data_IF_407188970281
#
_entry.id   IF_407188970281
#
_cell.length_a   1.000
_cell.length_b   1.000
_cell.length_c   1.000
_cell.angle_alpha   90.00
_cell.angle_beta   90.00
_cell.angle_gamma   90.00
#
_symmetry.space_group_name_H-M   'P 1'
#
loop_
_entity.id
_entity.type
_entity.pdbx_description
1 polymer ?
#
# COMPACT_ATOMS: atom_id res chain seq x y z
N UNK A 1 -3.54 -4.03 27.21
CA UNK A 1 -2.96 -2.65 26.75
C UNK A 1 -2.06 -2.91 25.57
N UNK A 2 -1.34 -3.22 25.09
CA UNK A 2 -0.61 -3.51 23.90
C UNK A 2 -1.54 -4.01 22.18
N UNK A 3 -2.24 -4.88 22.67
CA UNK A 3 -3.17 -5.29 21.61
C UNK A 3 -3.76 -4.12 21.04
N UNK A 4 -4.74 -3.45 22.03
CA UNK A 4 -5.83 -2.71 21.28
C UNK A 4 -5.17 -1.35 20.58
N UNK A 5 -3.12 -0.84 21.07
CA UNK A 5 -2.43 0.00 20.79
C UNK A 5 -2.11 -0.43 19.16
N UNK A 6 -2.27 -1.80 18.84
CA UNK A 6 -1.82 -2.09 17.66
C UNK A 6 -3.17 -2.32 16.72
N UNK A 7 -4.10 -2.62 17.32
CA UNK A 7 -5.35 -2.94 16.22
C UNK A 7 -5.68 -1.59 16.26
N UNK A 8 -5.57 -0.13 17.24
CA UNK A 8 -6.03 1.10 16.63
C UNK A 8 -5.02 1.63 15.86
N UNK A 9 -3.55 1.17 15.77
CA UNK A 9 -2.81 1.79 14.72
C UNK A 9 -3.51 1.35 13.02
N UNK A 10 -4.00 0.42 12.97
CA UNK A 10 -4.13 -0.77 11.26
C UNK A 10 -5.76 0.44 11.50
N UNK A 11 -6.95 0.77 12.27
CA UNK A 11 -7.81 0.91 12.16
C UNK A 11 -7.70 2.78 11.54
N UNK A 12 -6.34 3.22 11.65
CA UNK A 12 -5.95 4.61 11.39
C UNK A 12 -5.69 4.06 9.06
N UNK A 13 -5.03 3.13 9.28
CA UNK A 13 -4.84 2.81 7.26
C UNK A 13 -6.34 2.69 7.12
N UNK A 14 -7.36 2.14 7.53
CA UNK A 14 -8.73 1.24 7.35
C UNK A 14 -9.82 2.50 7.36
N UNK A 15 -9.73 3.20 8.44
CA UNK A 15 -10.39 4.41 8.62
C UNK A 15 -10.78 5.17 6.81
N UNK A 16 -11.80 4.76 6.71
CA UNK A 16 -12.79 5.97 5.68
C UNK A 16 -12.61 6.76 6.29
N UNK A 17 -11.81 7.87 6.42
CA UNK A 17 -12.12 9.31 6.82
C UNK A 17 -13.48 9.36 5.83
N UNK A 18 -14.56 10.31 6.01
CA UNK A 18 -15.42 10.64 5.23
C UNK A 18 -14.37 12.16 4.29
N UNK A 19 -14.70 11.68 2.30
CA UNK A 19 -14.08 12.29 2.20
C UNK A 19 -13.82 13.71 1.65
N UNK A 20 -14.39 14.50 2.26
CA UNK A 20 -15.23 16.14 2.24
C UNK A 20 -13.51 16.62 1.91
N UNK A 21 -12.39 17.00 2.67
CA UNK A 21 -11.46 17.47 2.38
C UNK A 21 -9.94 16.93 1.96
N UNK A 22 -9.64 15.86 1.49
CA UNK A 22 -9.00 15.32 1.07
C UNK A 22 -8.57 15.14 -0.51
N UNK A 23 -8.01 16.20 -1.07
CA UNK A 23 -7.88 16.02 -2.35
C UNK A 23 -7.13 14.67 -2.76
N UNK A 24 -7.97 14.44 -4.15
CA UNK A 24 -7.25 12.73 -4.93
C UNK A 24 -6.53 12.93 -5.46
N UNK A 25 -5.54 12.36 -4.98
CA UNK A 25 -3.95 12.50 -6.21
C UNK A 25 -3.30 11.18 -6.76
N UNK A 26 -4.54 9.99 -6.91
CA UNK A 26 -3.86 8.96 -7.06
C UNK A 26 -5.21 8.22 -7.67
N UNK A 27 -4.41 6.95 -8.08
CA UNK A 27 -5.45 5.90 -8.49
C UNK A 27 -5.73 4.75 -8.16
N UNK A 28 -7.12 4.03 -8.37
CA UNK A 28 -7.81 2.93 -7.71
C UNK A 28 -6.69 2.11 -6.99
N UNK A 29 -5.42 1.84 -8.25
CA UNK A 29 -4.41 0.54 -7.95
C UNK A 29 -3.56 1.14 -7.16
N UNK A 30 -3.21 2.17 -6.80
CA UNK A 30 -2.27 3.02 -6.07
C UNK A 30 -2.89 2.88 -4.51
N UNK A 31 -4.05 3.12 -4.58
CA UNK A 31 -4.57 2.59 -3.12
C UNK A 31 -4.96 1.16 -2.69
N UNK A 32 -5.21 0.60 -3.81
CA UNK A 32 -4.71 -0.61 -3.47
C UNK A 32 -3.66 -1.78 -2.70
N UNK A 33 -2.31 -0.77 -3.02
CA UNK A 33 -0.90 -0.67 -3.17
C UNK A 33 -0.60 -0.43 -1.47
N UNK A 34 -0.59 0.66 -0.86
CA UNK A 34 -0.40 1.86 0.13
C UNK A 34 -1.32 1.41 1.04
N UNK A 35 -2.67 1.32 0.93
CA UNK A 35 -3.92 1.08 2.03
C UNK A 35 -4.45 -0.17 2.05
N UNK A 36 -4.47 -0.55 1.36
CA UNK A 36 -5.33 -2.03 1.42
C UNK A 36 -4.18 -2.97 1.53
N UNK A 37 -3.09 -3.39 0.43
CA UNK A 37 -1.81 -4.10 0.93
C UNK A 37 -1.35 -3.64 2.33
N UNK A 38 -0.85 -2.95 2.45
CA UNK A 38 -0.20 -2.61 3.71
C UNK A 38 -1.25 -2.85 4.77
N UNK A 39 -2.43 -2.30 4.99
CA UNK A 39 -3.08 -2.59 6.23
C UNK A 39 -3.68 -4.14 5.86
N UNK A 40 -3.59 -5.16 4.63
CA UNK A 40 -3.40 -6.58 5.14
C UNK A 40 -2.21 -7.28 6.01
N UNK A 41 -1.14 -6.67 5.57
CA UNK A 41 0.13 -7.45 6.25
C UNK A 41 0.33 -6.64 7.60
N UNK A 42 0.25 -5.54 7.59
CA UNK A 42 0.20 -5.08 9.37
C UNK A 42 -0.81 -5.72 9.75
N UNK A 43 -1.89 -6.00 9.76
CA UNK A 43 -3.53 -6.65 9.97
C UNK A 43 -2.41 -8.24 10.25
N UNK A 44 -2.16 -9.36 9.31
CA UNK A 44 -1.34 -10.14 9.79
C UNK A 44 0.36 -10.62 10.59
N UNK A 45 0.43 -9.36 10.43
CA UNK A 45 1.58 -9.23 11.02
C UNK A 45 1.32 -9.04 12.89
N UNK A 46 0.31 -8.30 12.87
CA UNK A 46 -0.34 -8.24 14.40
C UNK A 46 -1.04 -9.78 14.83
N UNK A 47 -1.69 -10.26 13.82
CA UNK A 47 -2.16 -11.59 14.77
C UNK A 47 -1.21 -12.62 14.39
N UNK A 48 -0.06 -12.92 13.78
CA UNK A 48 1.08 -14.32 13.94
C UNK A 48 1.53 -13.15 15.23
N UNK A 49 1.61 -11.84 15.46
CA UNK A 49 2.47 -11.15 16.87
C UNK A 49 1.68 -11.91 17.77
N UNK A 50 0.31 -11.21 17.88
CA UNK A 50 -0.10 -11.59 19.13
C UNK A 50 -0.92 -12.81 19.81
N UNK A 51 -0.36 -14.34 18.85
CA UNK A 51 -0.49 -15.40 18.56
C UNK A 51 0.83 -15.83 19.71
N UNK A 52 2.14 -15.09 18.64
CA UNK A 52 3.26 -15.55 19.42
C UNK A 52 3.25 -14.70 21.12
N UNK A 53 2.53 -13.87 21.62
CA UNK A 53 2.33 -13.01 22.63
C UNK A 53 1.59 -13.75 23.79
N UNK A 54 0.09 -14.38 23.44
CA UNK A 54 -0.55 -14.74 23.96
C UNK A 54 -1.03 -15.91 24.16
N UNK A 55 -0.43 -16.71 23.45
CA UNK A 55 -0.78 -18.56 22.83
C UNK A 55 0.71 -19.18 23.42
N UNK A 56 0.55 -20.49 23.83
CA UNK A 56 2.30 -21.65 23.46
C UNK A 56 2.38 -21.40 21.91
N UNK A 57 3.28 -20.71 21.26
CA UNK A 57 3.65 -20.92 19.85
C UNK A 57 3.88 -22.15 19.33
N UNK A 58 4.02 -22.92 20.43
CA UNK A 58 4.93 -24.65 20.06
C UNK A 58 4.22 -25.44 21.51
N UNK A 59 4.12 -26.37 21.28
CA UNK A 59 3.72 -27.33 22.52
C UNK A 59 4.32 -28.80 21.84
N UNK A 60 5.37 -29.08 22.86
CA UNK A 60 6.16 -30.33 22.87
C UNK A 60 6.09 -31.47 24.00
N UNK A 61 5.66 -32.71 23.27
CA UNK A 61 5.70 -34.35 24.18
C UNK A 61 7.11 -34.80 24.58
N UNK A 62 7.11 -34.89 25.68
CA UNK A 62 8.59 -35.30 25.86
C UNK A 62 8.42 -36.68 26.98
N UNK A 63 9.26 -37.56 27.30
CA UNK A 63 8.89 -38.73 28.57
C UNK A 63 9.28 -38.69 29.57
N UNK A 64 8.91 -36.94 29.99
CA UNK A 64 8.93 -36.13 31.59
C UNK A 64 10.42 -36.50 32.42
N UNK A 65 11.65 -36.51 31.33
CA UNK A 65 12.72 -36.61 31.77
C UNK A 65 13.52 -34.97 32.54
N UNK A 66 12.70 -34.34 31.58
CA UNK A 66 13.00 -32.70 31.06
C UNK A 66 11.84 -31.75 31.21
N UNK A 67 11.41 -30.54 32.52
CA UNK A 67 10.58 -30.07 32.36
C UNK A 67 10.32 -29.64 30.85
N UNK A 68 8.62 -29.69 30.83
CA UNK A 68 7.94 -29.38 29.44
C UNK A 68 8.14 -27.78 28.98
N UNK A 69 8.23 -26.97 29.85
CA UNK A 69 8.42 -25.38 29.54
C UNK A 69 9.81 -25.18 29.20
N UNK A 70 10.84 -26.28 29.65
CA UNK A 70 12.60 -25.67 29.05
C UNK A 70 12.16 -26.65 27.93
N UNK A 71 11.72 -27.49 26.96
CA UNK A 71 11.59 -28.27 26.14
C UNK A 71 11.12 -27.19 25.05
N UNK A 72 9.86 -26.80 25.44
CA UNK A 72 9.10 -26.11 24.62
C UNK A 72 9.73 -24.45 24.15
N UNK A 73 10.77 -23.89 24.89
CA UNK A 73 11.67 -22.82 25.29
C UNK A 73 12.48 -23.08 24.24
N UNK A 74 13.23 -24.21 24.41
CA UNK A 74 14.49 -24.72 23.71
C UNK A 74 13.88 -24.68 22.35
N UNK A 75 13.38 -25.51 21.90
CA UNK A 75 12.73 -25.92 20.73
C UNK A 75 12.46 -25.10 19.67
N UNK A 76 11.27 -23.87 20.66
CA UNK A 76 10.82 -22.55 19.96
C UNK A 76 12.12 -21.82 19.51
N UNK A 77 13.25 -21.52 20.45
CA UNK A 77 14.37 -20.77 20.05
C UNK A 77 15.43 -21.70 19.17
N UNK A 78 15.27 -22.72 19.23
CA UNK A 78 16.73 -23.17 18.37
C UNK A 78 16.28 -23.63 16.89
N UNK A 79 15.75 -24.72 16.57
CA UNK A 79 15.00 -25.34 15.39
C UNK A 79 14.12 -26.44 15.54
N UNK A 80 13.19 -26.38 15.02
CA UNK A 80 12.44 -28.04 14.35
C UNK A 80 13.00 -28.72 13.31
N UNK A 81 13.16 -29.50 13.10
CA UNK A 81 13.33 -30.60 11.76
C UNK A 81 11.79 -31.24 11.60
N UNK A 82 11.97 -31.70 10.11
CA UNK A 82 11.17 -32.82 9.47
C UNK A 82 11.77 -33.44 8.65
N UNK A 83 11.36 -34.96 8.01
CA UNK A 83 12.42 -36.20 7.23
C UNK A 83 11.21 -36.30 6.42
N UNK A 84 12.30 -35.59 5.38
CA UNK A 84 11.08 -35.37 4.01
C UNK A 84 11.26 -36.66 3.28
N UNK A 85 11.83 -37.88 3.95
CA UNK A 85 11.94 -39.14 3.07
C UNK A 85 10.97 -40.46 3.76
N UNK A 86 10.17 -39.90 4.28
CA UNK A 86 8.87 -40.75 5.06
C UNK A 86 7.53 -40.43 4.31
N UNK A 87 7.17 -39.52 3.18
CA UNK A 87 6.13 -39.47 2.30
C UNK A 87 5.67 -40.62 1.57
N UNK A 88 4.19 -41.12 2.08
CA UNK A 88 4.28 -42.53 1.19
C UNK A 88 3.42 -43.42 2.41
N UNK A 89 4.09 -43.21 3.96
CA UNK A 89 4.12 -43.86 4.69
C UNK A 89 2.72 -44.12 5.25
N UNK A 90 1.85 -45.68 5.79
CA UNK A 90 0.42 -45.13 6.49
C UNK A 90 0.85 -44.41 7.91
N UNK A 91 0.17 -43.49 7.89
CA UNK A 91 -0.01 -43.08 9.37
C UNK A 91 -0.90 -43.98 10.44
N UNK A 92 -0.20 -43.48 11.45
CA UNK A 92 -1.06 -44.88 12.42
C UNK A 92 -0.56 -46.70 12.59
N UNK A 93 0.12 -46.93 11.26
CA UNK A 93 0.82 -48.06 11.09
C UNK A 93 2.49 -47.96 10.86
N UNK A 94 3.05 -47.26 10.20
CA UNK A 94 4.42 -46.98 9.96
C UNK A 94 5.00 -45.86 10.28
N UNK A 95 4.25 -44.81 10.44
CA UNK A 95 4.72 -43.40 11.04
C UNK A 95 3.32 -42.56 12.00
N UNK A 96 3.86 -42.32 12.70
CA UNK A 96 2.98 -41.13 13.98
C UNK A 96 2.42 -40.22 12.95
N UNK A 97 3.06 -39.42 12.16
CA UNK A 97 3.03 -37.93 11.29
C UNK A 97 3.81 -38.13 10.33
N UNK A 98 3.41 -37.53 8.89
CA UNK A 98 4.38 -37.20 8.11
C UNK A 98 5.28 -36.44 8.36
N UNK A 99 6.59 -36.77 7.74
CA UNK A 99 7.59 -36.05 8.33
C UNK A 99 8.72 -36.75 9.25
N UNK A 100 8.36 -37.73 9.65
CA UNK A 100 8.77 -38.38 11.02
C UNK A 100 9.16 -39.75 10.85
N UNK A 101 10.17 -39.75 11.61
CA UNK A 101 11.17 -41.09 11.15
C UNK A 101 12.45 -41.37 11.68
N UNK A 102 13.31 -42.42 11.59
CA UNK A 102 14.41 -42.19 12.32
C UNK A 102 15.20 -41.54 11.78
N UNK A 103 16.48 -41.43 13.05
CA UNK A 103 17.54 -40.08 12.63
C UNK A 103 18.50 -40.39 11.33
N UNK A 104 18.21 -41.66 10.50
CA UNK A 104 19.43 -41.65 10.00
C UNK A 104 19.40 -41.16 8.08
N UNK A 105 18.02 -40.48 8.60
CA UNK A 105 17.46 -39.34 7.30
C UNK A 105 18.10 -38.19 7.03
N UNK A 106 17.92 -37.58 6.07
CA UNK A 106 18.17 -36.23 5.88
C UNK A 106 17.44 -35.04 6.71
N UNK A 107 17.74 -34.29 7.17
CA UNK A 107 16.67 -33.54 7.65
C UNK A 107 16.19 -32.08 7.29
N UNK A 108 15.47 -31.85 7.41
CA UNK A 108 15.11 -30.11 6.61
C UNK A 108 14.73 -29.42 8.28
N UNK A 109 15.45 -27.93 8.20
CA UNK A 109 15.01 -27.55 9.21
C UNK A 109 13.91 -26.65 9.27
N UNK A 110 13.49 -26.52 10.10
CA UNK A 110 12.56 -25.45 10.19
C UNK A 110 13.06 -23.91 11.34
N UNK A 111 13.11 -23.00 11.08
CA UNK A 111 13.37 -21.75 11.48
C UNK A 111 12.69 -20.24 11.32
N UNK A 112 12.03 -20.33 10.20
CA UNK A 112 11.79 -19.48 9.53
C UNK A 112 10.34 -18.48 10.25
N UNK A 113 9.62 -19.53 11.11
CA UNK A 113 8.42 -19.18 11.61
C UNK A 113 8.65 -17.99 12.88
N UNK A 114 9.75 -17.92 13.11
CA UNK A 114 9.74 -16.76 14.13
C UNK A 114 10.18 -15.40 13.50
N UNK A 115 10.70 -15.41 12.07
CA UNK A 115 10.77 -14.57 11.29
C UNK A 115 9.96 -13.68 10.48
N UNK A 116 8.85 -14.95 10.14
CA UNK A 116 7.27 -14.27 9.50
C UNK A 116 6.59 -12.80 10.41
N UNK A 117 6.77 -12.77 11.21
CA UNK A 117 6.35 -11.11 11.55
C UNK A 117 6.76 -10.31 11.35
N UNK A 118 8.53 -10.21 11.52
CA UNK A 118 9.24 -9.01 10.75
C UNK A 118 9.13 -9.19 9.27
N UNK A 119 9.21 -10.43 8.90
CA UNK A 119 8.86 -10.00 7.00
C UNK A 119 7.34 -9.09 6.68
N UNK A 120 6.74 -9.63 7.70
CA UNK A 120 5.25 -9.05 7.06
C UNK A 120 4.93 -7.62 7.53
N UNK A 121 5.67 -7.15 8.68
CA UNK A 121 5.99 -5.70 8.98
C UNK A 121 6.71 -4.90 7.82
N UNK A 122 8.36 -5.40 7.50
CA UNK A 122 8.42 -5.16 6.38
C UNK A 122 8.01 -4.61 5.14
N UNK A 123 7.08 -6.31 4.64
CA UNK A 123 6.75 -5.84 3.12
C UNK A 123 5.34 -4.50 3.53
N UNK A 124 5.03 -5.00 4.58
CA UNK A 124 3.77 -3.75 4.69
C UNK A 124 4.46 -1.97 4.49
N UNK A 125 5.65 -1.85 4.79
CA UNK A 125 6.64 -0.73 4.64
C UNK A 125 6.78 -0.36 3.12
N UNK A 126 7.12 -1.34 3.17
CA UNK A 126 7.63 -1.43 1.06
C UNK A 126 6.14 -1.05 0.36
N UNK A 127 5.02 -2.12 0.70
CA UNK A 127 4.07 -1.13 -0.06
C UNK A 127 3.40 -0.05 -0.21
N UNK A 128 4.08 0.35 1.04
CA UNK A 128 3.56 2.10 1.65
C UNK A 128 5.20 3.31 0.60
N UNK A 129 5.80 2.54 1.03
CA UNK A 129 7.38 3.37 -0.21
C UNK A 129 6.76 4.07 -1.16
N UNK A 130 6.16 3.82 -1.87
CA UNK A 130 5.99 4.45 -3.50
C UNK A 130 4.67 5.52 -3.37
N UNK A 131 3.77 5.35 -2.55
CA UNK A 131 2.93 6.17 -1.95
C UNK A 131 3.67 7.69 -1.35
N UNK A 132 4.26 7.10 -0.56
CA UNK A 132 5.42 8.15 -0.09
C UNK A 132 5.96 8.88 -0.51
N UNK A 133 6.76 8.47 -1.52
CA UNK A 133 7.11 8.64 -2.20
C UNK A 133 6.89 9.79 -3.48
N UNK A 134 5.34 9.47 -3.43
CA UNK A 134 4.56 10.54 -4.72
C UNK A 134 4.08 11.79 -3.69
N UNK A 135 3.63 11.52 -2.93
CA UNK A 135 3.05 12.21 -1.77
C UNK A 135 4.32 13.24 -1.28
N UNK A 136 5.69 13.52 -1.12
CA UNK A 136 6.29 14.25 -0.95
C UNK A 136 6.61 14.89 -2.25
N UNK A 137 6.39 14.52 -3.36
CA UNK A 137 6.77 15.10 -4.84
C UNK A 137 5.39 15.35 -5.13
N UNK A 138 4.25 15.64 -4.78
CA UNK A 138 3.07 16.13 -5.34
C UNK A 138 2.91 17.25 -4.12
N UNK A 139 3.58 17.41 -2.96
CA UNK A 139 4.11 18.47 -2.07
C UNK A 139 2.23 19.52 -1.66
N UNK A 140 0.93 18.81 -1.74
CA UNK A 140 -0.22 19.13 -2.07
C UNK A 140 -0.60 19.94 -2.77
N UNK A 141 0.31 20.86 -3.99
CA UNK A 141 -0.34 21.26 -4.69
C UNK A 141 -1.50 20.75 -5.42
N UNK A 142 -2.13 19.75 -5.57
CA UNK A 142 -3.47 19.84 -6.03
C UNK A 142 -4.63 19.90 -4.72
N UNK A 143 -4.09 19.53 -3.73
CA UNK A 143 -4.86 20.28 -2.64
C UNK A 143 -4.86 22.15 -2.48
N UNK A 144 -4.12 22.34 -2.50
CA UNK A 144 -3.90 23.88 -2.67
C UNK A 144 -4.94 24.92 -4.16
N UNK A 145 -4.81 23.96 -4.71
CA UNK A 145 -5.22 24.51 -6.06
C UNK A 145 -7.29 23.73 -6.12
N UNK A 146 -7.25 23.28 -5.70
CA UNK A 146 -8.77 22.65 -5.46
C UNK A 146 -9.23 22.87 -4.09
N UNK A 147 -8.64 23.92 -3.47
CA UNK A 147 -9.42 24.00 -1.85
C UNK A 147 -10.54 25.64 -2.35
N UNK A 148 -11.51 25.12 -1.69
CA UNK A 148 -13.05 25.48 -1.49
C UNK A 148 -13.94 25.42 -2.90
N UNK A 149 -13.37 24.76 -3.95
CA UNK A 149 -14.01 24.31 -5.00
C UNK A 149 -14.40 22.76 -5.23
N UNK A 150 -13.90 21.57 -3.79
CA UNK A 150 -14.28 20.38 -3.48
C UNK A 150 -15.23 20.52 -2.88
N UNK A 151 -16.51 19.10 -3.05
CA UNK A 151 -17.69 19.26 -2.80
C UNK A 151 -18.74 19.64 -3.17
N UNK A 152 -19.89 20.54 -2.00
CA UNK A 152 -20.99 20.92 -2.36
C UNK A 152 -20.32 22.33 -1.93
N UNK A 153 -20.07 23.01 -2.50
CA UNK A 153 -19.95 24.29 -2.57
C UNK A 153 -20.88 25.70 -1.91
N UNK A 154 -21.45 26.44 -1.21
CA UNK A 154 -22.07 26.67 -0.82
C UNK A 154 -22.11 27.85 -1.06
N UNK A 155 -20.74 28.43 -1.95
CA UNK A 155 -20.68 29.96 -2.18
C UNK A 155 -21.30 30.55 -3.58
N UNK A 156 -21.08 31.93 -3.83
CA UNK A 156 -22.26 32.29 -4.60
C UNK A 156 -21.93 31.94 -6.01
N UNK A 157 -22.84 31.91 -6.82
CA UNK A 157 -22.18 32.10 -8.32
C UNK A 157 -20.96 32.86 -8.93
N UNK A 158 -21.03 34.10 -8.04
CA UNK A 158 -19.86 35.29 -8.39
C UNK A 158 -18.36 34.77 -8.09
N UNK A 159 -18.72 33.71 -6.52
CA UNK A 159 -17.30 33.64 -6.43
C UNK A 159 -16.66 32.35 -7.01
N UNK A 160 -17.87 31.39 -7.24
CA UNK A 160 -17.63 30.03 -7.71
C UNK A 160 -16.94 30.36 -9.79
N UNK A 161 -17.26 31.42 -9.83
CA UNK A 161 -16.59 31.71 -11.69
C UNK A 161 -15.39 32.17 -11.37
N UNK A 162 -15.59 33.29 -10.64
CA UNK A 162 -13.66 33.38 -10.14
C UNK A 162 -13.06 32.65 -10.06
N UNK A 163 -13.35 31.66 -8.80
CA UNK A 163 -12.14 30.54 -8.78
C UNK A 163 -11.93 29.79 -10.22
N UNK A 164 -12.68 29.56 -10.70
CA UNK A 164 -12.96 29.07 -11.98
C UNK A 164 -11.91 29.34 -12.93
N UNK A 165 -12.09 30.91 -13.28
CA UNK A 165 -10.92 31.66 -13.70
C UNK A 165 -9.96 31.91 -13.51
N UNK A 166 -9.40 32.02 -12.06
CA UNK A 166 -8.23 31.76 -11.37
C UNK A 166 -7.51 30.36 -11.80
N UNK A 167 -8.03 29.20 -11.29
CA UNK A 167 -7.81 27.98 -11.65
C UNK A 167 -7.47 28.14 -13.20
N UNK A 168 -8.47 28.67 -14.47
CA UNK A 168 -7.48 28.37 -15.81
C UNK A 168 -6.78 29.37 -16.08
N UNK A 169 -6.59 30.31 -15.42
CA UNK A 169 -5.28 31.11 -15.59
C UNK A 169 -4.23 30.68 -14.81
N UNK A 170 -4.36 29.79 -13.36
CA UNK A 170 -3.34 29.43 -13.17
C UNK A 170 -2.49 28.03 -14.45
N UNK A 171 -3.49 27.48 -14.76
CA UNK A 171 -3.34 26.16 -16.03
C UNK A 171 -2.39 26.92 -17.08
N UNK A 172 -2.97 28.12 -17.30
CA UNK A 172 -2.19 28.44 -18.43
C UNK A 172 -0.84 29.19 -18.18
N UNK A 173 -0.91 30.12 -17.26
CA UNK A 173 0.41 30.19 -16.83
C UNK A 173 1.76 29.35 -17.14
N UNK A 174 0.85 28.52 -15.87
CA UNK A 174 1.77 26.88 -15.79
C UNK A 174 1.76 26.07 -17.14
N UNK A 175 1.80 26.17 -17.79
CA UNK A 175 1.68 25.27 -19.28
C UNK A 175 3.02 24.97 -19.19
N UNK A 176 3.50 23.57 -19.68
CA UNK A 176 4.39 22.70 -19.99
C UNK A 176 5.06 22.56 -19.03
N UNK A 177 4.96 23.02 -17.87
CA UNK A 177 5.84 23.11 -16.62
C UNK A 177 5.94 21.55 -16.01
N UNK A 178 4.45 20.96 -15.48
CA UNK A 178 4.49 20.05 -14.81
C UNK A 178 4.91 18.81 -15.64
N UNK A 179 5.68 18.57 -16.70
CA UNK A 179 6.16 17.45 -17.25
C UNK A 179 7.22 16.66 -15.89
N UNK A 180 8.00 17.45 -15.18
CA UNK A 180 8.15 16.74 -13.95
C UNK A 180 7.28 16.50 -13.04
N UNK A 181 6.23 16.72 -12.39
CA UNK A 181 5.09 16.46 -11.62
C UNK A 181 4.71 15.18 -12.33
N UNK A 182 4.52 14.94 -13.85
CA UNK A 182 3.87 13.37 -14.48
C UNK A 182 4.72 12.63 -14.39
N UNK A 183 6.12 12.75 -14.28
CA UNK A 183 7.55 11.97 -14.36
C UNK A 183 7.09 10.93 -12.86
N UNK A 184 7.31 11.86 -12.14
CA UNK A 184 7.11 11.44 -10.67
C UNK A 184 5.98 10.53 -10.50
N UNK A 185 4.76 11.17 -11.30
CA UNK A 185 4.06 10.20 -11.08
C UNK A 185 4.07 8.77 -11.42
N UNK A 186 4.26 8.46 -12.79
CA UNK A 186 4.57 7.35 -13.51
C UNK A 186 5.87 6.41 -13.11
N UNK A 187 6.47 7.06 -12.34
CA UNK A 187 7.59 6.37 -12.02
C UNK A 187 7.15 5.73 -10.46
N UNK A 188 5.99 6.31 -9.91
CA UNK A 188 5.77 6.02 -8.53
C UNK A 188 4.88 4.46 -9.22
N UNK A 189 4.02 5.01 -10.04
CA UNK A 189 3.19 3.32 -10.44
C UNK A 189 4.10 2.70 -11.29
N UNK A 190 5.49 3.04 -11.84
CA UNK A 190 6.19 1.85 -11.69
C UNK A 190 6.79 0.98 -10.89
N UNK A 191 6.98 1.59 -10.20
CA UNK A 191 7.80 1.47 -8.27
C UNK A 191 6.63 0.61 -7.74
N UNK A 192 5.14 0.58 -7.45
CA UNK A 192 4.62 -0.14 -7.63
C UNK A 192 4.35 -1.38 -7.90
N UNK A 193 4.09 -1.65 -9.32
CA UNK A 193 4.58 -2.40 -9.88
C UNK A 193 5.84 -3.92 -9.58
N UNK A 194 6.59 -3.07 -9.74
CA UNK A 194 8.21 -3.49 -9.68
C UNK A 194 8.38 -4.03 -7.52
N UNK A 195 7.69 -3.47 -6.98
CA UNK A 195 7.16 -4.04 -5.40
C UNK A 195 6.64 -4.67 -5.17
N UNK A 196 5.13 -5.08 -5.91
CA UNK A 196 4.55 -6.44 -5.70
C UNK A 196 5.43 -7.56 -6.53
N UNK A 197 5.51 -7.41 -7.81
CA UNK A 197 6.65 -8.19 -7.99
C UNK A 197 7.82 -8.93 -7.27
N UNK A 198 8.35 -7.50 -6.69
CA UNK A 198 9.71 -7.99 -5.67
C UNK A 198 9.41 -8.98 -4.55
N UNK A 199 8.10 -8.12 -4.08
CA UNK A 199 7.93 -8.92 -2.99
C UNK A 199 6.96 -10.34 -3.01
N UNK A 200 6.39 -10.86 -4.63
CA UNK A 200 6.33 -12.18 -4.82
C UNK A 200 7.66 -12.94 -4.70
N UNK A 201 8.92 -12.32 -5.41
CA UNK A 201 9.90 -13.30 -5.23
C UNK A 201 10.86 -13.32 -3.60
N UNK A 202 10.49 -12.18 -3.47
CA UNK A 202 10.84 -12.13 -2.10
C UNK A 202 10.54 -12.84 -0.43
N UNK A 203 9.08 -13.99 -0.44
CA UNK A 203 8.23 -14.55 -0.27
C UNK A 203 8.59 -15.85 -0.50
N UNK A 204 8.77 -15.79 -1.98
CA UNK A 204 9.25 -17.47 -2.78
C UNK A 204 10.99 -17.85 -1.98
N UNK A 205 11.44 -16.48 -1.84
CA UNK A 205 13.07 -17.21 -1.52
C UNK A 205 12.81 -17.20 0.49
N UNK A 206 11.67 -16.47 0.83
CA UNK A 206 11.83 -16.79 2.11
C UNK A 206 11.47 -17.96 2.80
N UNK A 207 10.53 -18.75 1.64
CA UNK A 207 9.80 -20.17 1.53
C UNK A 207 10.66 -20.95 1.21
N UNK A 208 12.01 -20.63 0.57
CA UNK A 208 12.26 -21.97 0.13
C UNK A 208 12.27 -22.63 -1.35
N UNK A 209 11.44 -21.23 -2.28
CA UNK A 209 11.25 -21.78 -3.75
C UNK A 209 9.78 -21.95 -4.04
N UNK A 210 9.18 -22.04 -3.60
CA UNK A 210 7.92 -23.08 -3.29
C UNK A 210 6.97 -21.58 -3.77
N UNK A 211 6.63 -21.39 -3.22
CA UNK A 211 5.65 -19.82 -2.92
C UNK A 211 5.20 -19.67 -4.47
N UNK A 212 6.01 -19.76 -5.82
CA UNK A 212 5.47 -19.37 -6.90
C UNK A 212 4.25 -20.44 -7.74
N UNK A 213 4.43 -21.69 -7.12
CA UNK A 213 3.76 -22.68 -7.47
C UNK A 213 2.71 -23.13 -6.27
N UNK A 214 2.59 -22.24 -5.53
CA UNK A 214 1.70 -22.35 -3.75
C UNK A 214 0.29 -22.70 -4.59
N UNK A 215 -0.33 -21.11 -4.89
CA UNK A 215 -1.83 -21.46 -4.82
C UNK A 215 -2.04 -22.13 -5.88
N UNK A 216 -1.33 -22.36 -6.62
CA UNK A 216 -1.71 -23.50 -8.07
C UNK A 216 -1.82 -25.18 -7.39
N UNK A 217 -0.77 -25.37 -6.95
CA UNK A 217 -1.25 -26.69 -5.75
C UNK A 217 -2.27 -26.69 -5.01
N UNK A 218 -2.16 -25.43 -4.16
CA UNK A 218 -3.40 -25.52 -3.31
C UNK A 218 -4.78 -25.82 -3.92
N UNK A 219 -5.36 -25.13 -5.34
CA UNK A 219 -6.10 -25.28 -5.89
C UNK A 219 -6.16 -27.02 -6.26
N UNK A 220 -5.35 -27.53 -7.21
CA UNK A 220 -5.65 -28.68 -7.65
C UNK A 220 -5.49 -29.81 -6.46
N UNK A 221 -5.23 -29.89 -5.75
CA UNK A 221 -5.25 -30.53 -4.08
C UNK A 221 -6.37 -29.83 -3.23
N UNK A 222 -7.56 -29.20 -3.38
CA UNK A 222 -8.17 -28.93 -2.67
C UNK A 222 -9.26 -29.40 -2.48
N UNK A 223 -9.52 -30.39 -3.32
CA UNK A 223 -10.40 -31.84 -3.00
C UNK A 223 -10.41 -32.58 -2.16
N UNK A 224 -9.01 -33.05 -2.21
CA UNK A 224 -8.81 -34.09 -1.05
C UNK A 224 -8.61 -33.60 0.34
N UNK A 225 -9.14 -35.24 1.12
CA UNK A 225 -8.77 -34.93 2.77
C UNK A 225 -6.97 -34.64 2.70
N UNK A 226 -7.26 -33.68 3.84
CA UNK A 226 -5.84 -33.00 4.10
C UNK A 226 -5.05 -34.19 4.94
N UNK A 227 -5.68 -35.24 5.40
CA UNK A 227 -4.74 -36.43 6.06
C UNK A 227 -3.80 -37.10 5.14
N UNK A 228 -4.85 -37.21 3.82
CA UNK A 228 -4.43 -38.32 2.82
C UNK A 228 -2.99 -37.70 1.75
N UNK A 229 -3.24 -35.81 1.93
CA UNK A 229 -2.65 -35.13 0.65
C UNK A 229 -0.98 -35.18 1.84
N UNK A 230 -0.01 -35.68 0.55
CA UNK A 230 1.41 -35.40 0.25
C UNK A 230 1.49 -34.04 -0.31
N UNK A 231 0.92 -33.14 0.38
CA UNK A 231 1.23 -31.47 -0.73
C UNK A 231 2.14 -30.98 -0.18
N UNK A 232 3.43 -30.32 -1.06
CA UNK A 232 4.22 -29.18 -0.60
C UNK A 232 4.18 -28.52 0.41
N UNK A 233 2.75 -28.16 0.50
CA UNK A 233 2.60 -26.96 1.69
C UNK A 233 2.65 -27.98 2.82
N UNK A 234 2.94 -29.09 3.12
CA UNK A 234 3.07 -29.93 4.65
C UNK A 234 4.87 -29.66 4.95
N UNK A 235 4.99 -29.49 3.83
CA UNK A 235 6.89 -29.47 3.74
C UNK A 235 7.26 -28.29 4.18
N UNK A 236 6.44 -27.07 3.71
CA UNK A 236 7.08 -25.97 3.82
C UNK A 236 6.30 -25.64 5.09
N UNK A 237 5.07 -25.62 5.54
CA UNK A 237 4.43 -25.63 6.99
C UNK A 237 4.38 -26.93 8.20
N UNK A 238 4.93 -26.84 8.13
CA UNK A 238 4.96 -28.67 9.04
C UNK A 238 4.14 -28.08 10.63
N UNK A 239 3.14 -28.85 10.71
CA UNK A 239 1.98 -28.81 11.60
C UNK A 239 2.70 -29.12 12.87
N UNK A 240 3.70 -30.76 12.73
CA UNK A 240 4.38 -31.64 13.45
C UNK A 240 5.72 -31.66 13.30
N UNK A 241 6.48 -31.37 14.28
CA UNK A 241 8.23 -31.40 13.99
C UNK A 241 8.91 -32.04 15.26
N UNK A 242 9.98 -32.88 14.75
CA UNK A 242 11.15 -33.21 15.66
C UNK A 242 12.05 -32.24 16.13
N UNK A 243 12.25 -32.28 17.61
CA UNK A 243 13.15 -31.31 18.42
C UNK A 243 14.12 -32.18 18.67
N UNK A 244 15.46 -32.20 19.39
CA UNK A 244 16.26 -33.09 20.15
C UNK A 244 17.00 -32.34 21.00
N UNK A 245 16.82 -32.33 21.87
CA UNK A 245 17.61 -31.92 23.18
C UNK A 245 18.68 -32.57 24.18
N UNK A 246 19.54 -32.01 23.58
CA UNK A 246 20.74 -32.64 25.17
C UNK A 246 21.04 -32.20 25.78
N UNK A 247 21.15 -33.24 26.65
CA UNK A 247 21.40 -32.86 28.58
C UNK A 247 22.56 -33.39 28.82
N UNK A 248 23.83 -33.02 29.78
CA UNK A 248 24.21 -33.91 30.37
C UNK A 248 24.17 -34.55 31.66
N UNK A 249 24.25 -36.12 31.67
CA UNK A 249 24.21 -36.90 32.87
C UNK A 249 24.94 -36.63 33.85
N UNK A 250 24.52 -37.22 35.33
CA UNK A 250 25.67 -37.55 36.46
C UNK A 250 26.79 -37.21 36.54
N UNK A 251 26.96 -38.50 35.28
CA UNK A 251 27.97 -39.14 34.56
C UNK A 251 29.20 -38.01 33.56
N UNK A 252 28.12 -36.93 33.41
CA UNK A 252 28.90 -36.23 32.12
C UNK A 252 28.75 -36.54 30.91
N UNK A 253 28.08 -37.63 30.68
CA UNK A 253 27.69 -38.04 29.15
C UNK A 253 26.52 -37.48 28.62
N UNK A 254 26.78 -37.37 27.48
CA UNK A 254 25.53 -36.29 26.62
C UNK A 254 24.22 -37.19 26.43
N UNK A 255 23.12 -36.91 27.05
CA UNK A 255 22.23 -37.93 26.78
C UNK A 255 21.07 -36.93 26.00
N UNK A 256 20.40 -37.87 24.92
CA UNK A 256 19.25 -37.00 24.50
C UNK A 256 18.30 -37.17 24.74
N UNK A 257 17.46 -36.34 24.13
CA UNK A 257 16.21 -36.26 24.17
C UNK A 257 15.04 -36.29 22.84
N UNK A 258 14.58 -36.68 22.64
CA UNK A 258 13.58 -36.19 21.11
C UNK A 258 12.34 -36.08 22.01
N UNK A 259 11.82 -34.67 21.49
CA UNK A 259 10.53 -34.35 21.57
C UNK A 259 9.63 -33.79 20.38
N UNK A 260 8.36 -34.60 20.33
CA UNK A 260 7.44 -34.09 19.06
C UNK A 260 6.92 -32.67 19.10
N UNK A 261 6.89 -31.72 18.53
CA UNK A 261 5.95 -30.48 19.32
C UNK A 261 5.28 -30.43 17.52
N UNK A 262 3.88 -29.61 18.12
CA UNK A 262 3.18 -29.40 17.53
C UNK A 262 3.22 -27.58 17.28
N UNK A 263 3.00 -27.51 15.78
CA UNK A 263 3.64 -25.72 15.23
C UNK A 263 2.13 -25.69 15.52
N UNK A 264 1.56 -24.84 16.15
CA UNK A 264 0.67 -23.99 16.12
C UNK A 264 0.71 -22.68 15.19
N UNK A 265 1.70 -22.17 14.98
CA UNK A 265 1.18 -20.71 14.80
C UNK A 265 1.98 -20.98 13.06
N UNK A 266 2.03 -22.16 12.70
CA UNK A 266 2.34 -22.69 10.88
C UNK A 266 0.69 -22.93 10.66
N UNK A 267 -0.34 -23.25 11.16
CA UNK A 267 -1.29 -23.18 10.94
C UNK A 267 -1.70 -21.74 10.06
N UNK A 268 -1.64 -20.94 10.99
CA UNK A 268 -1.89 -19.57 10.83
C UNK A 268 -1.23 -19.14 9.49
N UNK A 269 0.50 -19.30 9.74
CA UNK A 269 0.88 -19.11 8.54
C UNK A 269 0.51 -19.69 7.22
N UNK A 270 0.01 -21.08 7.52
CA UNK A 270 -0.13 -21.90 6.33
C UNK A 270 -1.54 -20.54 5.25
N UNK A 271 -2.56 -20.17 6.19
CA UNK A 271 -3.94 -19.67 5.89
C UNK A 271 -3.33 -18.18 5.14
N UNK A 272 -2.39 -17.45 5.82
CA UNK A 272 -1.97 -16.03 5.38
C UNK A 272 -1.27 -15.88 4.59
N UNK A 273 -0.28 -16.81 4.01
CA UNK A 273 0.35 -17.59 2.71
C UNK A 273 -0.49 -17.25 1.59
N UNK A 274 -1.37 -18.38 2.06
CA UNK A 274 -2.46 -18.73 0.77
C UNK A 274 -3.09 -17.82 0.09
N UNK A 275 -3.68 -16.82 1.65
CA UNK A 275 -4.64 -15.42 0.97
C UNK A 275 -3.46 -14.10 -0.01
N UNK A 276 -2.50 -14.33 0.79
CA UNK A 276 -1.16 -12.99 0.29
C UNK A 276 -1.18 -13.97 -1.56
N UNK A 277 -0.93 -15.14 -1.88
CA UNK A 277 -0.01 -15.14 -2.84
C UNK A 277 -1.32 -15.36 -3.97
N UNK A 278 -2.70 -15.37 -3.76
CA UNK A 278 -4.11 -15.02 -4.45
C UNK A 278 -3.71 -13.70 -4.39
N UNK A 279 -3.73 -12.93 -3.14
CA UNK A 279 -3.73 -10.96 -3.72
C UNK A 279 -2.88 -10.84 -4.22
N UNK A 280 -1.25 -11.14 -3.99
CA UNK A 280 -0.24 -10.42 -4.68
C UNK A 280 -0.34 -10.86 -6.15
N UNK A 281 -1.32 -11.60 -6.37
CA UNK A 281 -1.45 -12.12 -8.22
C UNK A 281 -2.22 -10.92 -8.81
N UNK A 282 -3.79 -11.16 -7.89
CA UNK A 282 -4.10 -10.15 -8.48
C UNK A 282 -3.96 -8.38 -8.39
N UNK A 283 -3.16 -8.48 -7.30
CA UNK A 283 -2.40 -6.82 -7.47
C UNK A 283 -1.15 -6.95 -8.64
N UNK A 284 -0.89 -7.72 -9.01
CA UNK A 284 0.20 -7.61 -10.27
C UNK A 284 -0.43 -7.41 -10.89
N UNK A 285 -1.39 -8.22 -11.71
CA UNK A 285 -2.25 -8.14 -12.79
C UNK A 285 -2.69 -6.65 -12.75
N UNK A 286 -3.65 -6.20 -11.75
CA UNK A 286 -3.78 -4.87 -11.63
C UNK A 286 -3.23 -3.68 -11.79
N UNK A 287 -1.68 -3.92 -11.22
CA UNK A 287 -0.99 -2.84 -11.50
C UNK A 287 -0.28 -3.36 -12.81
N UNK A 288 0.32 -4.55 -13.74
CA UNK A 288 0.73 -4.32 -14.91
C UNK A 288 -0.47 -3.31 -15.91
N UNK A 289 -1.60 -3.70 -15.70
CA UNK A 289 -2.55 -3.25 -16.49
C UNK A 289 -2.89 -1.66 -16.53
N UNK A 290 -2.53 -1.60 -15.42
CA UNK A 290 -2.69 0.11 -14.51
C UNK A 290 -1.02 1.20 -16.06
N UNK A 291 0.17 0.16 -15.45
CA UNK A 291 0.90 0.21 -16.63
C UNK A 291 1.10 0.07 -17.84
N UNK A 292 0.43 -0.64 -18.57
CA UNK A 292 -0.45 -0.44 -20.12
C UNK A 292 -1.03 0.92 -20.04
N UNK A 293 -2.38 0.91 -19.42
CA UNK A 293 -3.09 2.04 -19.59
C UNK A 293 -2.81 3.31 -19.37
N UNK A 294 -1.41 3.54 -18.29
CA UNK A 294 -0.78 4.64 -18.38
C UNK A 294 0.53 4.78 -19.91
N UNK A 295 0.64 4.09 -20.52
CA UNK A 295 1.64 4.04 -21.56
C UNK A 295 0.73 4.31 -22.33
N UNK A 296 -0.55 3.46 -22.54
CA UNK A 296 -1.56 4.36 -23.79
C UNK A 296 -1.29 5.69 -23.73
N UNK A 297 -1.71 6.61 -22.58
CA UNK A 297 -1.84 7.86 -22.04
C UNK A 297 -0.83 8.82 -22.50
N UNK A 298 0.39 7.82 -22.30
CA UNK A 298 1.94 8.55 -22.72
C UNK A 298 2.02 8.57 -24.72
N UNK A 299 1.61 7.09 -25.22
CA UNK A 299 2.12 7.24 -26.50
C UNK A 299 0.52 7.50 -27.25
N UNK A 300 -0.76 7.80 -26.65
CA UNK A 300 -1.41 7.81 -27.55
C UNK A 300 -2.16 9.01 -27.60
N UNK A 301 -2.38 9.70 -28.31
CA UNK A 301 -3.40 11.28 -28.24
C UNK A 301 -5.17 11.06 -28.13
N UNK A 302 -5.65 9.95 -28.82
CA UNK A 302 -6.76 9.27 -28.98
C UNK A 302 -7.54 8.88 -27.37
N UNK A 303 -6.22 8.20 -27.00
CA UNK A 303 -6.73 7.95 -25.43
C UNK A 303 -6.78 8.95 -24.73
N UNK A 304 -6.08 9.83 -24.73
CA UNK A 304 -6.25 11.33 -23.92
C UNK A 304 -7.60 11.66 -24.51
N UNK A 305 -7.66 11.64 -25.55
CA UNK A 305 -9.43 12.30 -25.80
C UNK A 305 -10.25 11.72 -25.33
N UNK A 306 -10.24 10.20 -25.25
CA UNK A 306 -11.60 9.79 -25.13
C UNK A 306 -11.63 10.18 -23.58
N UNK A 307 -10.54 10.17 -22.72
CA UNK A 307 -10.88 9.85 -21.66
C UNK A 307 -11.41 11.39 -21.45
N UNK A 308 -10.51 12.50 -22.08
CA UNK A 308 -11.29 14.21 -21.67
C UNK A 308 -12.84 14.20 -21.90
N UNK A 309 -12.96 13.37 -23.08
CA UNK A 309 -14.28 13.35 -23.80
C UNK A 309 -15.73 12.83 -22.88
N UNK A 310 -15.30 11.74 -22.32
CA UNK A 310 -15.96 10.87 -21.07
C UNK A 310 -16.29 11.74 -19.87
N UNK A 311 -15.45 12.39 -19.37
CA UNK A 311 -15.52 13.52 -17.74
C UNK A 311 -15.92 15.15 -18.30
N UNK A 312 -15.59 15.29 -19.44
CA UNK A 312 -16.62 16.33 -20.12
C UNK A 312 -17.43 16.54 -20.87
N UNK A 313 -18.53 15.49 -20.33
CA UNK A 313 -19.31 15.43 -21.43
C UNK A 313 -20.32 16.30 -22.15
N UNK A 314 -20.37 17.59 -21.84
CA UNK A 314 -20.91 18.49 -22.40
C UNK A 314 -20.39 19.48 -23.35
N UNK A 315 -19.11 19.18 -23.91
CA UNK A 315 -18.61 19.94 -24.53
C UNK A 315 -18.46 19.42 -26.35
N UNK A 316 -18.15 20.36 -27.06
CA UNK A 316 -17.63 19.87 -28.38
C UNK A 316 -16.61 18.88 -28.76
N UNK A 317 -16.49 17.57 -29.41
CA UNK A 317 -15.59 16.66 -29.75
C UNK A 317 -14.52 17.41 -30.08
N UNK A 318 -14.84 18.68 -31.05
CA UNK A 318 -13.70 19.42 -31.89
C UNK A 318 -12.59 19.82 -30.65
N UNK A 319 -13.52 20.71 -29.75
CA UNK A 319 -12.37 21.74 -28.53
C UNK A 319 -11.62 20.85 -27.66
N UNK A 320 -12.12 19.42 -27.48
CA UNK A 320 -11.50 18.41 -26.83
C UNK A 320 -9.75 18.40 -27.91
N UNK A 321 -10.32 17.96 -28.98
CA UNK A 321 -9.33 17.44 -30.01
C UNK A 321 -8.11 18.16 -29.98
N UNK A 322 -8.75 19.67 -29.95
CA UNK A 322 -7.79 20.78 -30.04
C UNK A 322 -6.88 21.08 -28.88
N UNK A 323 -7.02 20.91 -27.89
CA UNK A 323 -6.99 20.92 -26.80
C UNK A 323 -5.49 20.27 -26.81
N UNK A 324 -6.18 18.40 -26.67
CA UNK A 324 -5.21 17.81 -26.92
C UNK A 324 -3.65 17.54 -27.81
N UNK A 325 -3.67 18.51 -28.44
CA UNK A 325 -2.76 18.74 -29.52
C UNK A 325 -1.75 19.94 -29.39
N UNK A 326 -2.38 21.02 -28.30
CA UNK A 326 -1.70 21.73 -27.54
C UNK A 326 -0.74 21.67 -26.20
N UNK A 327 -1.29 20.67 -25.49
CA UNK A 327 -0.95 20.82 -24.16
C UNK A 327 -0.25 18.98 -23.96
N UNK A 328 0.60 19.78 -23.23
CA UNK A 328 1.51 18.21 -23.03
C UNK A 328 1.05 17.09 -22.22
N UNK A 329 1.94 16.39 -21.94
CA UNK A 329 1.50 15.03 -20.49
C UNK A 329 1.59 15.06 -19.81
N UNK A 330 2.00 16.42 -19.01
CA UNK A 330 2.64 17.08 -18.01
C UNK A 330 0.95 17.44 -17.66
N UNK A 331 0.62 18.57 -18.34
CA UNK A 331 -0.42 19.62 -18.21
C UNK A 331 -1.50 18.36 -18.08
N UNK A 332 -1.65 17.64 -19.26
CA UNK A 332 -3.16 16.31 -19.42
C UNK A 332 -3.05 16.07 -18.27
N UNK A 333 -1.87 15.01 -17.33
CA UNK A 333 -2.42 14.66 -15.91
C UNK A 333 -2.83 15.43 -15.10
N UNK A 334 -2.46 17.00 -14.81
CA UNK A 334 -2.86 18.05 -14.03
C UNK A 334 -4.33 17.92 -14.36
N UNK A 335 -4.83 18.45 -15.26
CA UNK A 335 -5.83 18.28 -15.57
C UNK A 335 -7.06 17.19 -15.10
N UNK A 336 -6.48 16.09 -16.05
CA UNK A 336 -6.97 14.51 -15.34
C UNK A 336 -7.60 14.57 -13.82
N UNK A 337 -6.09 15.14 -13.45
CA UNK A 337 -6.52 14.66 -11.90
C UNK A 337 -7.49 15.73 -11.21
N UNK A 338 -7.32 16.98 -11.64
CA UNK A 338 -8.22 17.81 -11.56
C UNK A 338 -9.86 17.93 -11.70
N UNK A 339 -10.05 16.66 -12.62
CA UNK A 339 -11.52 16.71 -13.00
C UNK A 339 -11.33 15.54 -11.75
N UNK A 340 -10.47 14.73 -11.34
CA UNK A 340 -10.95 13.30 -10.28
C UNK A 340 -11.38 14.30 -9.08
N UNK A 341 -10.95 15.50 -8.70
CA UNK A 341 -11.53 16.27 -7.35
C UNK A 341 -12.55 17.24 -7.43
N UNK A 342 -12.78 17.79 -8.96
CA UNK A 342 -14.01 18.78 -8.75
C UNK A 342 -15.39 17.97 -9.45
N UNK A 343 -16.28 18.49 -9.09
CA UNK A 343 -17.87 17.89 -9.80
C UNK A 343 -18.01 18.26 -11.19
N UNK A 344 -18.51 17.61 -11.84
CA UNK A 344 -18.29 17.42 -13.49
C UNK A 344 -18.86 18.37 -13.80
N UNK A 345 -19.72 19.48 -13.44
CA UNK A 345 -20.24 21.18 -13.84
C UNK A 345 -19.19 22.01 -14.15
N UNK A 346 -18.39 22.13 -12.73
CA UNK A 346 -17.28 22.93 -11.98
C UNK A 346 -16.09 22.85 -13.12
N UNK A 347 -16.06 21.50 -13.24
CA UNK A 347 -15.00 21.10 -14.06
C UNK A 347 -14.66 21.35 -15.66
N UNK A 348 -16.23 21.07 -15.98
CA UNK A 348 -16.31 21.46 -17.31
C UNK A 348 -16.61 23.49 -17.57
N UNK A 349 -16.76 23.88 -16.78
CA UNK A 349 -17.09 25.17 -16.57
C UNK A 349 -15.35 26.21 -16.87
N UNK A 350 -15.13 25.42 -15.68
CA UNK A 350 -13.23 25.83 -15.68
C UNK A 350 -12.80 25.37 -17.13
N UNK A 351 -12.57 24.47 -17.63
CA UNK A 351 -12.10 23.93 -19.33
C UNK A 351 -12.65 24.43 -20.07
N UNK A 352 -13.67 25.00 -19.95
CA UNK A 352 -14.07 25.89 -21.29
C UNK A 352 -13.46 27.34 -21.02
N UNK A 353 -13.21 27.53 -20.02
CA UNK A 353 -12.58 28.91 -20.31
C UNK A 353 -11.38 28.97 -19.71
N UNK A 354 -10.46 27.62 -19.72
CA UNK A 354 -8.75 27.41 -20.22
C UNK A 354 -9.05 27.46 -21.53
N UNK A 355 -9.80 26.17 -22.49
CA UNK A 355 -10.03 26.36 -23.74
C UNK A 355 -10.14 27.79 -24.26
N UNK A 356 -11.00 28.10 -24.04
CA UNK A 356 -10.85 29.85 -24.71
C UNK A 356 -9.22 30.62 -24.44
N UNK A 357 -9.05 31.00 -23.51
CA UNK A 357 -7.62 31.55 -23.12
C UNK A 357 -6.46 31.05 -23.85
N UNK A 358 -6.35 29.36 -24.01
CA UNK A 358 -5.58 29.13 -25.39
C UNK A 358 -6.20 29.32 -27.31
N UNK A 359 -7.37 30.04 -27.19
CA UNK A 359 -7.83 29.83 -28.69
C UNK A 359 -7.58 31.29 -29.14
N UNK A 360 -7.65 32.31 -27.82
CA UNK A 360 -7.36 33.67 -27.72
C UNK A 360 -5.65 34.11 -28.12
N UNK A 361 -5.13 33.44 -27.62
CA UNK A 361 -3.73 33.58 -26.95
C UNK A 361 -3.72 34.96 -26.25
N UNK A 362 -4.88 34.85 -25.31
CA UNK A 362 -4.37 35.92 -24.32
C UNK A 362 -4.71 35.61 -22.96
N UNK A 363 -4.52 35.84 -22.10
CA UNK A 363 -4.79 35.42 -20.32
C UNK A 363 -6.25 36.76 -20.61
N UNK A 364 -6.87 36.29 -19.07
CA UNK A 364 -7.97 37.30 -19.02
C UNK A 364 -7.44 38.26 -18.37
N UNK A 365 -7.61 39.46 -19.60
CA UNK A 365 -7.02 40.54 -18.74
C UNK A 365 -8.12 40.91 -18.12
N UNK A 366 -7.85 40.71 -17.06
CA UNK A 366 -8.74 41.90 -15.21
C UNK A 366 -7.90 42.22 -14.86
N UNK A 367 -8.24 43.86 -15.12
CA UNK A 367 -7.90 45.18 -14.49
C UNK A 367 -6.93 44.60 -13.31
N UNK A 368 -5.33 44.04 -13.61
CA UNK A 368 -4.70 44.86 -12.27
C UNK A 368 -4.78 45.78 -11.79
N UNK A 369 -5.49 46.63 -10.72
CA UNK A 369 -5.13 47.97 -10.68
C UNK A 369 -3.80 48.34 -10.48
N UNK A 370 -3.23 49.21 -11.67
CA UNK A 370 -2.30 49.56 -11.58
C UNK A 370 -1.82 50.76 -10.50
N UNK A 371 -0.67 49.80 -9.88
CA UNK A 371 -0.27 50.53 -8.74
C UNK A 371 -0.96 52.03 -8.89
N UNK A 372 -1.36 53.07 -7.97
CA UNK A 372 -1.85 54.05 -7.94
C UNK A 372 -0.35 55.22 -7.65
N UNK A 373 -0.48 55.85 -8.98
CA UNK A 373 0.75 56.90 -9.19
C UNK A 373 0.96 57.40 -7.86
N UNK A 374 1.84 57.56 -7.32
CA UNK A 374 2.00 58.35 -5.81
C UNK A 374 1.69 60.15 -5.50
N UNK A 375 0.52 60.18 -6.65
CA UNK A 375 0.94 61.57 -6.48
C UNK A 375 -0.62 62.05 -5.81
N UNK A 376 -1.58 61.16 -5.34
CA UNK A 376 -2.80 61.55 -4.53
C UNK A 376 -2.64 60.80 -3.26
N UNK A 377 -2.06 61.12 -2.58
CA UNK A 377 -2.23 60.50 -0.37
C UNK A 377 -2.43 61.82 -0.32
N UNK A 378 -3.99 62.18 -0.12
CA UNK A 378 -4.12 63.11 0.83
C UNK A 378 -4.59 62.11 1.96
N UNK A 379 -3.88 62.28 3.22
CA UNK A 379 -4.05 61.37 4.59
C UNK A 379 -5.81 61.07 4.89
N UNK A 380 -6.11 60.09 5.13
CA UNK A 380 -7.88 59.28 5.45
C UNK A 380 -7.46 59.54 6.98
N UNK A 381 -6.68 60.01 7.70
CA UNK A 381 -6.92 60.16 9.04
C UNK A 381 -7.15 61.36 9.54
N UNK A 382 -7.85 61.67 10.86
CA UNK A 382 -8.09 62.98 11.34
C UNK A 382 -6.54 63.12 12.08
N UNK A 383 -6.25 63.98 12.62
CA UNK A 383 -4.77 65.04 12.96
C UNK A 383 -5.30 64.46 14.52
N UNK A 384 -4.42 64.11 15.50
CA UNK A 384 -4.61 63.48 16.81
C UNK A 384 -4.07 64.75 17.23
N UNK A 385 -4.98 65.48 18.15
CA UNK A 385 -4.32 66.75 19.00
C UNK A 385 -3.67 65.79 20.41
N UNK A 386 -2.86 66.61 20.27
CA UNK A 386 -1.63 66.03 21.35
C UNK A 386 -2.14 66.42 22.60
N UNK A 387 -2.25 65.72 23.83
CA UNK A 387 -2.54 66.40 25.21
C UNK A 387 -1.27 65.94 25.62
N UNK A 388 -0.55 66.90 26.27
CA UNK A 388 0.35 67.46 26.84
C UNK A 388 0.90 66.39 27.67
N UNK A 389 2.21 66.24 28.23
CA UNK A 389 3.03 65.80 29.54
C UNK A 389 2.47 66.74 30.90
N UNK A 390 1.87 65.85 31.71
CA UNK A 390 2.85 66.39 32.48
C UNK A 390 3.12 64.83 33.86
N UNK A 391 3.93 65.20 34.18
CA UNK A 391 5.01 63.92 35.08
C UNK A 391 4.91 65.05 36.34
N UNK A 392 5.01 64.77 37.63
CA UNK A 392 5.51 65.11 38.62
C UNK A 392 3.91 64.90 39.73
N UNK A 393 3.95 64.49 40.43
CA UNK A 393 4.89 63.86 41.99
C UNK A 393 4.45 62.83 42.72
#
# INVERSE_FOLDING_TARGET
MAVFGLVSAVAGFVKVRYLQDKAIIDNMVFRCHYRITSAILFACCIIVTANNLIGDPISCINDGAVPIHVINTYCWITYTFTLPGQHGRTMGTEVAHSGLGNDNQERTYHSYYQWVPFMLFFQGLLFYVPHWIWKNWEEGRMRMITEGMRGVSTASPAERKARHERLAQYLYDSANTHNTYSFGYFICEALNFVNVVGNIFFVDKFLGGAFLTYGSEVLKFSNMNQENRSDPMIEIFPRVTKCTFHKYGSSGSIQKHDALCVLALNILNEKIYIFLWFWFIALAVASGLAIVYSAAIVMMPTTREAVLKRRFRKADPADVCNLIRRVQIGDFLMIHLLGQNLNVTSYGEMLHTFINMLDEGRPISGDTPSAPSTLEMAPMYPAIEKYGKETET
#
